data_IF_634708697707
#
_entry.id   IF_634708697707
#
_cell.length_a   1.000
_cell.length_b   1.000
_cell.length_c   1.000
_cell.angle_alpha   90.00
_cell.angle_beta   90.00
_cell.angle_gamma   90.00
#
_symmetry.space_group_name_H-M   'P 1'
#
loop_
_entity.id
_entity.type
_entity.pdbx_description
1 polymer ?
#
# COMPACT_ATOMS: atom_id res chain seq x y z
N UNK A 1 0.83 9.85 42.52
CA UNK A 1 0.48 8.88 41.64
C UNK A 1 0.90 8.95 40.34
N UNK A 2 0.57 10.41 39.53
CA UNK A 2 1.23 10.66 37.99
C UNK A 2 2.54 10.59 38.14
N UNK A 3 3.36 11.57 39.16
CA UNK A 3 5.03 11.00 39.19
C UNK A 3 5.82 9.58 38.75
N UNK A 4 5.06 8.80 39.88
CA UNK A 4 5.32 7.43 40.04
C UNK A 4 5.42 6.31 38.46
N UNK A 5 4.12 6.96 38.19
CA UNK A 5 3.57 6.69 37.03
C UNK A 5 4.44 6.64 35.51
N UNK A 6 5.13 7.85 35.73
CA UNK A 6 6.14 8.56 34.76
C UNK A 6 7.48 8.20 34.74
N UNK A 7 7.87 7.62 36.03
CA UNK A 7 9.29 7.35 36.30
C UNK A 7 9.18 6.08 36.32
N UNK A 8 8.42 5.32 36.36
CA UNK A 8 8.34 3.70 35.98
C UNK A 8 7.97 3.33 34.36
N UNK A 9 7.40 4.37 33.47
CA UNK A 9 7.13 4.14 32.08
C UNK A 9 9.17 4.54 31.68
N UNK A 10 9.75 5.56 32.02
CA UNK A 10 10.83 5.94 32.04
C UNK A 10 12.01 4.39 31.98
N UNK A 11 11.90 4.01 33.70
CA UNK A 11 12.09 3.10 33.83
C UNK A 11 12.72 1.97 33.04
N UNK A 12 11.15 1.39 32.70
CA UNK A 12 10.68 0.29 31.75
C UNK A 12 11.70 0.68 30.02
N UNK A 13 11.27 1.84 29.57
CA UNK A 13 11.81 2.22 28.53
C UNK A 13 13.24 2.12 28.42
N UNK A 14 14.11 2.78 30.00
CA UNK A 14 15.81 2.27 29.66
C UNK A 14 16.10 0.99 29.82
N UNK A 15 15.19 0.09 30.64
CA UNK A 15 15.50 -1.49 30.57
C UNK A 15 15.21 -2.18 29.18
N UNK A 16 14.24 -1.52 28.40
CA UNK A 16 13.83 -1.87 26.78
C UNK A 16 15.64 -1.38 26.14
N UNK A 17 15.78 -0.34 26.07
CA UNK A 17 16.91 0.32 25.48
C UNK A 17 18.01 -0.18 25.62
N UNK A 18 18.13 -1.09 26.80
CA UNK A 18 19.87 -1.39 27.45
C UNK A 18 19.55 -2.60 27.07
N UNK A 19 18.50 -3.58 26.77
CA UNK A 19 18.47 -5.07 26.51
C UNK A 19 18.68 -4.66 25.04
N UNK A 20 17.83 -3.96 23.88
CA UNK A 20 17.97 -3.65 22.28
C UNK A 20 19.64 -3.69 22.12
N UNK A 21 20.16 -3.14 22.66
CA UNK A 21 21.57 -2.10 22.66
C UNK A 21 22.37 -3.58 22.80
N UNK A 22 22.22 -4.38 23.83
CA UNK A 22 22.87 -5.30 24.44
C UNK A 22 22.69 -6.48 23.14
N UNK A 23 21.35 -6.86 22.85
CA UNK A 23 21.40 -7.65 21.75
C UNK A 23 21.70 -6.95 20.39
N UNK A 24 21.85 -5.98 19.92
CA UNK A 24 22.56 -5.62 18.60
C UNK A 24 23.78 -5.82 19.06
N UNK A 25 24.66 -5.15 20.18
CA UNK A 25 26.24 -5.81 19.88
C UNK A 25 26.75 -6.81 19.91
N UNK A 26 25.80 -7.92 20.24
CA UNK A 26 25.67 -9.18 20.30
C UNK A 26 25.86 -10.33 18.42
N UNK A 27 24.81 -9.35 18.29
CA UNK A 27 24.40 -9.96 16.88
C UNK A 27 26.01 -9.13 15.54
N UNK A 28 26.23 -7.62 15.90
CA UNK A 28 27.28 -7.12 15.46
C UNK A 28 28.82 -8.43 15.39
N UNK A 29 28.75 -8.89 16.61
CA UNK A 29 29.97 -9.52 16.83
C UNK A 29 30.27 -10.86 16.08
N UNK A 30 29.06 -11.61 15.75
CA UNK A 30 28.69 -12.26 14.84
C UNK A 30 28.52 -12.25 13.48
N UNK A 31 28.13 -10.73 12.99
CA UNK A 31 28.19 -10.81 11.48
C UNK A 31 29.67 -9.92 11.28
N UNK A 32 31.10 -9.95 10.95
CA UNK A 32 32.03 -9.20 10.74
C UNK A 32 32.01 -8.08 9.67
N UNK A 33 30.84 -7.26 9.45
CA UNK A 33 30.62 -6.20 9.14
C UNK A 33 29.77 -5.12 9.39
N UNK A 34 30.34 -4.08 9.85
CA UNK A 34 29.80 -2.78 10.33
C UNK A 34 29.38 -2.10 9.17
N UNK A 35 28.15 -2.41 8.90
CA UNK A 35 27.22 -1.32 7.58
C UNK A 35 26.14 -0.68 8.52
N UNK A 36 25.41 0.40 8.35
CA UNK A 36 24.59 1.33 9.01
C UNK A 36 23.19 0.40 8.65
N UNK A 37 23.01 -0.25 7.23
CA UNK A 37 21.80 -1.06 7.58
C UNK A 37 21.47 -2.08 7.99
N UNK A 38 22.67 -3.12 8.47
CA UNK A 38 22.49 -4.04 9.43
C UNK A 38 22.45 -3.78 11.06
N UNK A 39 22.92 -2.61 11.12
CA UNK A 39 23.12 -1.74 12.61
C UNK A 39 21.46 -1.94 12.41
N UNK A 40 20.47 -1.23 11.65
CA UNK A 40 19.46 -0.99 11.73
C UNK A 40 18.50 -2.07 11.92
N UNK A 41 18.84 -3.49 11.17
CA UNK A 41 17.93 -4.75 10.99
C UNK A 41 18.46 -5.09 12.43
N UNK A 42 19.61 -5.36 13.17
CA UNK A 42 20.00 -5.74 14.25
C UNK A 42 19.49 -5.23 15.80
N UNK A 43 19.18 -3.96 15.81
CA UNK A 43 18.25 -3.02 16.48
C UNK A 43 17.01 -3.35 16.58
N UNK A 44 16.37 -3.47 14.87
CA UNK A 44 14.77 -3.94 15.18
C UNK A 44 14.85 -4.94 15.49
N UNK A 45 15.55 -6.19 14.84
CA UNK A 45 15.49 -7.50 15.65
C UNK A 45 16.00 -7.70 17.34
N UNK A 46 16.57 -6.80 17.59
CA UNK A 46 16.99 -6.66 19.30
C UNK A 46 15.65 -6.48 20.42
N UNK A 47 14.34 -5.86 20.32
CA UNK A 47 13.77 -5.35 20.44
C UNK A 47 12.94 -6.57 21.60
N UNK A 48 13.02 -6.71 22.54
CA UNK A 48 12.61 -7.92 23.02
C UNK A 48 10.82 -7.81 22.49
N UNK A 49 10.12 -8.86 22.45
CA UNK A 49 8.25 -9.14 22.62
C UNK A 49 8.30 -7.89 21.06
N UNK A 50 8.93 -7.78 19.99
CA UNK A 50 8.60 -6.73 19.04
C UNK A 50 7.41 -6.92 18.25
N UNK A 51 7.20 -8.29 17.87
CA UNK A 51 5.99 -9.42 17.36
C UNK A 51 4.61 -9.08 18.31
N UNK A 52 4.61 -8.83 19.59
CA UNK A 52 3.89 -8.50 20.44
C UNK A 52 3.40 -7.26 20.26
N UNK A 53 4.34 -6.46 20.48
CA UNK A 53 3.88 -4.74 20.43
C UNK A 53 3.59 -3.98 19.38
N UNK A 54 3.98 -4.90 18.20
CA UNK A 54 3.76 -4.32 16.61
C UNK A 54 1.96 -5.08 16.83
N UNK A 55 1.96 -6.33 17.19
CA UNK A 55 0.28 -6.76 16.94
C UNK A 55 -0.36 -5.87 18.28
N UNK A 56 -0.15 -5.64 19.51
CA UNK A 56 -0.93 -4.66 20.65
C UNK A 56 -0.78 -3.00 19.68
N UNK A 57 0.05 -2.98 19.00
CA UNK A 57 -0.28 -1.49 18.51
C UNK A 57 -1.40 -1.61 17.51
N UNK A 58 -1.13 -2.96 16.77
CA UNK A 58 -2.10 -2.67 15.92
C UNK A 58 -3.44 -3.15 16.20
N UNK A 59 -4.04 -3.65 17.09
CA UNK A 59 -5.28 -3.78 17.62
C UNK A 59 -5.26 -2.42 18.28
N UNK A 60 -4.88 -1.50 18.64
CA UNK A 60 -5.46 -0.81 19.45
C UNK A 60 -5.54 0.29 17.97
N UNK A 61 -5.02 0.26 17.17
CA UNK A 61 -5.17 1.69 16.18
C UNK A 61 -6.28 0.92 15.38
N UNK A 62 -6.78 -0.57 15.39
CA UNK A 62 -7.96 -0.72 14.49
C UNK A 62 -9.26 -0.39 15.79
N UNK A 63 -9.10 -0.87 17.12
CA UNK A 63 -10.19 -0.26 18.25
C UNK A 63 -10.08 1.11 18.36
N UNK A 64 -8.87 1.99 17.95
CA UNK A 64 -9.42 3.33 17.64
C UNK A 64 -9.93 3.60 16.15
N UNK A 65 -10.92 2.88 15.08
CA UNK A 65 -11.10 3.04 14.04
C UNK A 65 -10.35 3.38 13.10
N UNK A 66 -8.71 3.26 12.96
CA UNK A 66 -8.04 3.16 12.26
C UNK A 66 -7.74 1.94 11.23
N UNK A 67 -8.80 2.39 9.93
CA UNK A 67 -8.40 1.42 8.99
C UNK A 67 -7.20 0.92 7.85
N UNK A 68 -6.58 1.74 8.35
CA UNK A 68 -5.53 2.05 6.74
C UNK A 68 -4.23 1.67 7.78
N UNK A 69 -3.23 0.63 7.29
CA UNK A 69 -1.99 0.27 7.45
C UNK A 69 -1.83 -0.12 6.88
N UNK A 70 -0.25 0.69 6.73
CA UNK A 70 0.27 1.07 5.18
C UNK A 70 -0.40 1.62 4.00
N UNK A 71 -0.18 0.80 2.67
CA UNK A 71 -1.08 0.82 1.36
C UNK A 71 -2.13 -0.33 1.44
N UNK A 72 -2.70 -0.94 2.51
CA UNK A 72 -3.71 -1.80 2.40
C UNK A 72 -4.52 -0.83 3.64
N UNK A 73 -5.94 -1.06 2.80
CA UNK A 73 -6.81 -0.45 3.78
C UNK A 73 -8.15 -1.63 4.32
N UNK A 74 -8.60 -1.44 5.25
CA UNK A 74 -9.88 -2.49 5.22
C UNK A 74 -11.07 -1.83 5.42
N UNK A 75 -11.98 -2.18 4.67
CA UNK A 75 -13.26 -1.96 4.23
C UNK A 75 -14.05 -2.15 5.18
N UNK A 76 -15.36 -1.66 4.96
CA UNK A 76 -16.37 -1.77 6.09
C UNK A 76 -16.91 -3.17 5.76
N UNK A 77 -16.53 -3.83 5.06
CA UNK A 77 -17.00 -5.24 4.85
C UNK A 77 -16.01 -6.34 5.52
N UNK A 78 -15.20 -5.74 5.53
CA UNK A 78 -13.55 -6.38 6.07
C UNK A 78 -12.43 -6.82 5.07
N UNK A 79 -13.01 -6.36 3.88
CA UNK A 79 -12.43 -6.35 2.65
C UNK A 79 -11.05 -5.99 2.68
N UNK A 80 -9.79 -6.24 2.21
CA UNK A 80 -8.56 -5.60 2.10
C UNK A 80 -8.71 -5.03 0.39
N UNK A 81 -8.35 -3.68 0.72
CA UNK A 81 -8.11 -2.84 -0.43
C UNK A 81 -7.08 -2.13 -0.21
N UNK A 82 -5.88 -2.49 -1.90
CA UNK A 82 -4.97 -1.93 -1.88
C UNK A 82 -4.85 -0.32 -2.50
N UNK A 83 -4.64 0.80 -1.73
CA UNK A 83 -4.05 1.91 -1.87
C UNK A 83 -3.14 1.60 -3.55
N UNK A 84 -3.13 2.25 -4.51
CA UNK A 84 -2.26 2.38 -5.72
C UNK A 84 -1.42 4.08 -5.42
N UNK A 85 -0.06 3.70 -5.68
CA UNK A 85 0.88 5.09 -5.60
C UNK A 85 0.38 5.42 -7.37
N UNK A 86 0.92 6.79 -7.60
CA UNK A 86 0.56 6.68 -9.10
C UNK A 86 1.38 6.62 -9.74
N UNK A 87 1.40 5.97 -10.77
CA UNK A 87 2.82 5.66 -11.52
C UNK A 87 3.08 7.22 -11.63
N UNK A 88 4.80 6.48 -12.37
CA UNK A 88 5.32 7.91 -12.78
C UNK A 88 5.18 8.14 -14.21
N UNK A 89 5.18 9.55 -14.52
CA UNK A 89 4.51 9.91 -15.62
C UNK A 89 5.50 9.93 -16.90
N UNK A 90 6.83 9.54 -16.47
CA UNK A 90 7.63 9.07 -18.01
C UNK A 90 7.65 7.46 -18.55
N UNK A 91 7.60 6.66 -17.50
CA UNK A 91 7.09 5.69 -17.80
C UNK A 91 5.83 5.42 -18.63
N UNK A 92 4.51 6.15 -17.31
CA UNK A 92 3.29 5.78 -18.48
C UNK A 92 3.83 6.55 -20.12
N UNK A 93 4.01 7.52 -20.25
CA UNK A 93 4.74 8.32 -21.25
C UNK A 93 5.79 7.37 -22.32
N UNK A 94 6.06 6.67 -21.93
CA UNK A 94 6.99 5.67 -22.57
C UNK A 94 5.87 4.36 -23.27
N UNK A 95 4.69 3.58 -22.22
CA UNK A 95 4.35 2.91 -22.68
C UNK A 95 2.72 2.87 -23.42
N UNK A 96 2.71 4.45 -23.30
CA UNK A 96 1.46 5.10 -24.55
C UNK A 96 2.55 4.95 -25.86
N UNK A 97 3.94 5.48 -26.36
CA UNK A 97 4.46 5.51 -27.26
C UNK A 97 4.47 4.32 -27.81
N UNK A 98 4.84 2.91 -26.69
CA UNK A 98 4.58 1.51 -27.26
C UNK A 98 3.79 1.37 -28.15
N UNK A 99 2.90 1.61 -27.40
CA UNK A 99 1.04 0.95 -27.37
C UNK A 99 0.62 1.55 -28.74
N UNK A 100 1.06 2.79 -29.08
CA UNK A 100 0.97 3.60 -30.16
C UNK A 100 1.86 3.19 -31.52
N UNK A 101 2.81 3.17 -31.62
CA UNK A 101 3.93 2.33 -32.47
C UNK A 101 3.59 0.68 -32.88
N UNK A 102 3.00 0.14 -32.06
CA UNK A 102 2.79 -1.17 -32.15
C UNK A 102 1.25 -1.18 -33.32
N UNK A 103 0.45 -0.18 -32.71
CA UNK A 103 -1.26 -0.22 -33.26
C UNK A 103 -0.85 0.32 -34.82
N UNK A 104 -0.08 1.40 -35.16
CA UNK A 104 0.12 2.07 -36.72
C UNK A 104 1.55 1.10 -37.26
N UNK A 105 2.17 -0.16 -36.71
CA UNK A 105 2.71 -1.44 -37.24
C UNK A 105 1.52 -2.56 -37.59
N UNK A 106 0.96 -2.42 -37.38
CA UNK A 106 -0.10 -3.67 -37.23
C UNK A 106 -1.09 -3.10 -38.48
N UNK A 107 -2.06 -3.92 -39.13
CA UNK A 107 -2.66 -4.28 -39.84
C UNK A 107 -4.41 -3.89 -39.23
N UNK A 108 -4.39 -4.58 -37.97
CA UNK A 108 -5.35 -4.90 -37.27
C UNK A 108 -5.90 -4.15 -36.53
N UNK A 109 -7.02 -4.00 -35.81
CA UNK A 109 -7.77 -3.09 -34.70
C UNK A 109 -6.59 -3.31 -33.41
N UNK A 110 -6.18 -2.88 -32.71
CA UNK A 110 -5.81 -2.53 -31.44
C UNK A 110 -6.87 -2.05 -30.85
N UNK A 111 -7.09 -2.73 -29.55
CA UNK A 111 -8.01 -2.48 -27.96
C UNK A 111 -7.30 -2.57 -27.11
N UNK A 112 -7.52 -1.19 -26.38
CA UNK A 112 -6.49 -1.28 -25.03
C UNK A 112 -7.82 -0.94 -23.71
N UNK A 113 -7.45 -2.20 -22.77
CA UNK A 113 -8.40 -2.01 -21.65
C UNK A 113 -7.72 -1.79 -20.45
N UNK A 114 -7.94 -0.39 -20.24
CA UNK A 114 -7.43 -0.21 -18.71
C UNK A 114 -8.45 -0.74 -17.23
N UNK A 115 -8.15 -1.73 -17.33
CA UNK A 115 -9.12 -1.71 -15.54
C UNK A 115 -8.67 -1.55 -14.74
N UNK A 116 -9.11 -0.79 -13.61
CA UNK A 116 -9.62 -0.36 -12.06
C UNK A 116 -9.45 -1.40 -10.75
N UNK A 117 -8.47 -0.63 -10.48
CA UNK A 117 -8.61 -1.63 -9.23
C UNK A 117 -9.90 -1.86 -8.29
N UNK A 118 -9.66 -2.95 -7.06
CA UNK A 118 -10.66 -3.21 -6.23
C UNK A 118 -11.26 -1.65 -5.12
N UNK A 119 -10.04 -0.90 -4.98
CA UNK A 119 -9.87 0.04 -4.29
C UNK A 119 -10.69 1.23 -4.80
N UNK A 120 -10.71 1.52 -5.91
CA UNK A 120 -11.39 2.27 -6.93
C UNK A 120 -12.67 1.94 -7.16
N UNK A 121 -13.13 0.67 -7.40
CA UNK A 121 -14.49 0.67 -7.96
C UNK A 121 -15.20 0.44 -6.85
N UNK A 122 -14.52 -0.08 -5.11
CA UNK A 122 -15.29 -0.29 -4.03
C UNK A 122 -14.92 0.54 -3.04
N UNK A 123 -14.78 1.69 -3.20
CA UNK A 123 -14.16 3.32 -2.68
C UNK A 123 -15.56 3.53 -1.43
N UNK A 124 -16.34 3.06 -1.92
CA UNK A 124 -17.51 3.18 -1.32
C UNK A 124 -17.76 2.56 0.14
N UNK A 125 -17.16 1.45 0.28
CA UNK A 125 -16.87 0.57 1.35
C UNK A 125 -15.48 1.22 2.62
N UNK A 126 -15.10 2.16 2.04
CA UNK A 126 -13.88 3.22 2.51
C UNK A 126 -14.73 4.39 3.56
N UNK A 127 -14.11 4.66 4.43
CA UNK A 127 -14.32 6.30 5.02
C UNK A 127 -14.21 7.15 3.95
N UNK A 128 -14.82 8.26 3.56
CA UNK A 128 -14.70 9.85 3.32
C UNK A 128 -13.46 9.80 2.80
N UNK A 129 -13.34 10.00 4.10
CA UNK A 129 -11.87 10.95 4.75
C UNK A 129 -10.89 9.93 3.66
N UNK A 130 -10.72 8.78 4.17
CA UNK A 130 -9.51 7.55 3.67
C UNK A 130 -9.49 7.53 2.31
N UNK A 131 -11.13 7.29 1.47
CA UNK A 131 -11.14 7.64 0.16
C UNK A 131 -10.59 8.57 -0.34
N UNK A 132 -11.01 9.80 -0.22
CA UNK A 132 -10.47 11.64 -0.59
C UNK A 132 -8.55 11.49 -0.56
N UNK A 133 -7.91 10.50 -0.07
CA UNK A 133 -6.54 10.03 0.04
C UNK A 133 -5.47 9.16 -1.21
N UNK A 134 -7.01 8.59 -1.37
CA UNK A 134 -6.62 7.47 -2.81
C UNK A 134 -6.25 7.92 -4.36
N UNK A 135 -5.36 7.77 -4.88
CA UNK A 135 -4.83 7.68 -6.16
C UNK A 135 -5.98 8.02 -7.00
N UNK A 136 -6.48 8.96 -7.48
CA UNK A 136 -7.50 9.17 -8.56
C UNK A 136 -7.41 8.35 -9.87
N UNK A 137 -7.33 6.88 -9.66
CA UNK A 137 -6.99 5.78 -10.94
C UNK A 137 -8.07 6.72 -12.06
N UNK A 138 -9.25 6.86 -11.63
CA UNK A 138 -10.32 7.06 -12.80
C UNK A 138 -9.99 8.35 -13.80
N UNK A 139 -8.93 9.16 -12.98
CA UNK A 139 -9.04 10.31 -13.69
C UNK A 139 -7.38 9.59 -14.48
N UNK A 140 -6.61 9.41 -14.10
CA UNK A 140 -5.51 8.89 -14.82
C UNK A 140 -5.72 7.74 -16.24
N UNK A 141 -6.67 7.08 -15.98
CA UNK A 141 -7.30 6.31 -16.83
C UNK A 141 -8.01 6.57 -18.11
N UNK A 142 -8.45 7.87 -17.69
CA UNK A 142 -8.95 8.84 -18.68
C UNK A 142 -8.14 9.76 -19.43
N UNK A 143 -6.73 10.34 -18.59
CA UNK A 143 -5.93 11.24 -19.28
C UNK A 143 -5.04 9.82 -19.96
N UNK A 144 -4.73 8.71 -19.63
CA UNK A 144 -4.38 7.74 -20.76
C UNK A 144 -5.04 7.91 -21.82
N UNK A 145 -6.08 7.68 -22.09
CA UNK A 145 -7.16 6.95 -23.37
C UNK A 145 -6.85 8.88 -23.65
N UNK A 146 -7.22 9.84 -23.18
CA UNK A 146 -6.72 10.53 -24.28
C UNK A 146 -5.87 11.01 -24.60
N UNK A 147 -4.11 10.56 -24.45
CA UNK A 147 -3.29 10.32 -24.93
C UNK A 147 -3.19 9.94 -26.24
N UNK A 148 -3.80 8.52 -26.14
CA UNK A 148 -3.61 7.48 -27.33
C UNK A 148 -4.75 7.88 -28.44
N UNK A 149 -5.65 8.59 -27.81
CA UNK A 149 -7.12 8.85 -28.80
C UNK A 149 -6.47 8.94 -30.29
N UNK A 150 -7.75 8.35 -30.74
CA UNK A 150 -7.45 7.70 -32.54
C UNK A 150 -6.49 6.43 -33.05
N UNK A 151 -5.29 6.57 -32.26
CA UNK A 151 -4.13 5.23 -32.41
C UNK A 151 -5.04 3.91 -32.43
N UNK A 152 -5.74 3.94 -30.99
CA UNK A 152 -6.21 2.46 -30.96
C UNK A 152 -7.48 2.71 -30.00
N UNK A 153 -8.80 1.37 -29.87
CA UNK A 153 -9.74 1.72 -29.80
C UNK A 153 -10.02 1.22 -27.97
N UNK A 154 -10.22 2.28 -27.61
CA UNK A 154 -10.66 2.19 -26.38
C UNK A 154 -11.69 1.31 -25.70
N UNK A 155 -11.44 0.50 -24.67
CA UNK A 155 -12.51 -0.19 -23.93
C UNK A 155 -12.50 0.68 -22.38
N UNK A 156 -13.76 0.80 -22.25
CA UNK A 156 -14.04 1.70 -20.59
C UNK A 156 -15.13 0.26 -20.26
N UNK A 157 -14.40 0.10 -18.84
CA UNK A 157 -15.02 -1.06 -18.10
C UNK A 157 -15.18 -0.43 -17.14
N UNK A 158 -15.43 0.93 -16.33
CA UNK A 158 -15.39 1.13 -15.01
C UNK A 158 -17.08 0.90 -14.97
N UNK A 159 -17.78 1.42 -15.78
CA UNK A 159 -19.33 1.22 -15.58
C UNK A 159 -19.87 -0.63 -15.34
N UNK A 160 -19.26 -1.14 -16.34
CA UNK A 160 -19.53 -2.44 -15.98
C UNK A 160 -19.08 -2.93 -14.77
N UNK A 161 -17.85 -3.18 -14.25
CA UNK A 161 -17.33 -3.46 -13.06
C UNK A 161 -17.78 -2.65 -11.65
N UNK A 162 -18.14 -1.41 -12.10
CA UNK A 162 -19.33 -0.57 -10.30
C UNK A 162 -20.66 -1.19 -10.73
N UNK A 163 -21.18 -1.53 -11.80
CA UNK A 163 -22.60 -2.24 -11.67
C UNK A 163 -22.54 -3.01 -11.01
N UNK A 164 -21.45 -4.48 -11.03
CA UNK A 164 -21.65 -5.92 -10.64
C UNK A 164 -20.60 -5.55 -9.37
N UNK A 165 -19.96 -4.86 -8.91
CA UNK A 165 -19.51 -4.88 -7.19
C UNK A 165 -20.10 -5.29 -6.32
N UNK A 166 -21.22 -5.73 -5.88
CA UNK A 166 -22.05 -6.17 -5.40
C UNK A 166 -21.46 -8.08 -5.54
N UNK A 167 -21.57 -8.55 -6.66
CA UNK A 167 -20.60 -9.81 -7.45
C UNK A 167 -19.49 -10.04 -6.85
N UNK A 168 -18.60 -11.28 -6.78
CA UNK A 168 -17.40 -11.78 -6.62
C UNK A 168 -16.40 -11.44 -7.76
N UNK A 169 -16.77 -9.91 -8.02
CA UNK A 169 -15.42 -9.81 -9.19
C UNK A 169 -14.36 -9.83 -9.23
N UNK A 170 -13.89 -9.21 -7.92
CA UNK A 170 -12.48 -9.18 -7.06
C UNK A 170 -12.03 -9.81 -5.87
N UNK A 171 -11.14 -10.39 -5.94
CA UNK A 171 -11.16 -11.21 -4.70
C UNK A 171 -11.11 -10.20 -2.74
N UNK A 172 -11.11 -10.90 -1.76
CA UNK A 172 -11.37 -10.05 -0.44
C UNK A 172 -10.20 -9.91 0.16
N UNK A 173 -9.34 -10.61 -0.55
CA UNK A 173 -7.57 -10.32 -0.37
C UNK A 173 -6.87 -9.54 -1.10
N UNK A 174 -5.51 -8.91 -0.55
CA UNK A 174 -4.78 -8.13 -1.12
C UNK A 174 -4.11 -8.57 -2.79
N UNK A 175 -4.64 -9.93 -2.49
CA UNK A 175 -3.56 -11.10 -3.55
C UNK A 175 -4.24 -10.54 -5.11
N UNK A 176 -4.98 -10.01 -5.19
CA UNK A 176 -6.45 -9.51 -6.64
C UNK A 176 -5.48 -8.63 -7.55
#
# INVERSE_FOLDING_TARGET
>A
MKRAAALLVIAIFLVVSIYAAAGAVEKMQENNSINLENIENALAESVPFRSELIALMTKIRFISGVRSFGDIIIGSDGSLLRDMEKPQNALSGCACACIEDFARSTETDVYLMLIPTASVIRQQEVSTYTAAQFFNQRHYINEIYEKIYGSVRMVDVYQALFNSRDEYIYYHTEDS
#
